data_IF_144792458452
#
_entry.id   IF_144792458452
#
_cell.length_a   1.000
_cell.length_b   1.000
_cell.length_c   1.000
_cell.angle_alpha   90.00
_cell.angle_beta   90.00
_cell.angle_gamma   90.00
#
_symmetry.space_group_name_H-M   'P 1'
#
loop_
_entity.id
_entity.type
_entity.pdbx_description
1 polymer ?
#
# COMPACT_ATOMS: atom_id res chain seq x y z
N UNK A 1 -4.25 13.44 -1.43
CA UNK A 1 -3.32 12.60 -2.68
C UNK A 1 -3.78 11.87 -3.12
N UNK A 2 -3.77 11.53 -4.11
CA UNK A 2 -4.75 10.04 -4.66
C UNK A 2 -3.94 8.66 -5.02
N UNK A 3 -2.84 8.71 -4.55
CA UNK A 3 -2.47 7.26 -3.76
C UNK A 3 -1.67 6.71 -4.82
N UNK A 4 -1.49 7.27 -5.91
CA UNK A 4 -0.87 6.88 -7.56
C UNK A 4 0.11 7.20 -7.63
N UNK A 5 0.71 5.76 -7.56
CA UNK A 5 2.17 5.23 -7.85
C UNK A 5 2.75 5.75 -9.16
N UNK A 6 1.94 5.25 -10.22
CA UNK A 6 2.42 5.87 -11.75
C UNK A 6 2.41 7.07 -12.11
N UNK A 7 1.64 7.97 -11.07
CA UNK A 7 1.75 9.47 -11.24
C UNK A 7 2.87 9.95 -9.92
N UNK A 8 3.55 8.70 -9.49
CA UNK A 8 4.30 9.28 -8.39
C UNK A 8 3.95 10.21 -7.29
N UNK A 9 2.72 10.26 -7.14
CA UNK A 9 1.87 10.55 -5.87
C UNK A 9 2.41 9.90 -4.46
N UNK A 10 2.30 8.42 -4.88
CA UNK A 10 2.85 7.19 -3.93
C UNK A 10 3.98 7.13 -4.41
N UNK A 11 5.70 6.93 -3.40
CA UNK A 11 6.77 6.39 -4.05
C UNK A 11 6.38 5.76 -2.29
N UNK A 12 7.70 4.44 -2.51
CA UNK A 12 8.46 3.73 -1.88
C UNK A 12 9.66 3.25 -1.82
N UNK A 13 10.34 3.34 -1.24
CA UNK A 13 11.79 2.33 -0.89
C UNK A 13 11.49 1.14 0.12
N UNK A 14 12.17 -0.36 -0.51
CA UNK A 14 12.22 -1.10 0.03
C UNK A 14 13.44 -1.35 1.10
N UNK A 15 13.00 -2.00 2.36
CA UNK A 15 14.26 -2.12 2.97
C UNK A 15 14.46 -3.73 3.40
N UNK A 16 15.56 -4.50 3.12
CA UNK A 16 15.16 -6.16 3.22
C UNK A 16 16.44 -6.63 3.78
N UNK A 17 16.48 -7.29 4.72
CA UNK A 17 17.06 -7.97 5.42
C UNK A 17 17.13 -9.19 5.66
N UNK A 18 17.55 -10.53 5.47
CA UNK A 18 17.22 -12.36 5.70
C UNK A 18 17.74 -12.22 7.01
N UNK A 19 17.05 -13.34 7.55
CA UNK A 19 18.10 -13.78 8.93
C UNK A 19 18.01 -15.16 9.03
N UNK A 20 18.34 -16.45 9.86
CA UNK A 20 18.03 -17.32 10.32
C UNK A 20 16.88 -17.70 11.05
N UNK A 21 15.91 -18.42 10.54
CA UNK A 21 14.90 -18.95 11.49
C UNK A 21 15.33 -19.04 13.30
N UNK A 22 14.71 -18.08 14.11
CA UNK A 22 14.71 -18.26 15.22
C UNK A 22 15.77 -17.42 15.58
N UNK A 23 16.89 -16.94 15.00
CA UNK A 23 17.85 -15.24 15.50
C UNK A 23 16.90 -14.34 15.78
N UNK A 24 17.21 -14.03 16.75
CA UNK A 24 17.39 -12.45 17.51
C UNK A 24 17.84 -11.25 16.44
N UNK A 25 19.27 -11.82 16.12
CA UNK A 25 20.07 -10.85 15.45
C UNK A 25 19.68 -10.37 13.73
N UNK A 26 19.40 -9.25 13.61
CA UNK A 26 19.18 -8.75 12.00
C UNK A 26 20.07 -8.77 11.30
N UNK A 27 19.89 -9.78 9.75
CA UNK A 27 20.81 -9.22 9.36
C UNK A 27 21.24 -8.31 8.66
N UNK A 28 21.97 -8.06 7.62
CA UNK A 28 22.72 -6.89 6.89
C UNK A 28 21.74 -6.07 6.39
N UNK A 29 21.08 -4.99 6.46
CA UNK A 29 20.13 -4.69 5.23
C UNK A 29 20.51 -3.98 4.12
N UNK A 30 19.94 -4.04 3.04
CA UNK A 30 19.54 -3.49 1.61
C UNK A 30 18.59 -2.85 1.63
N UNK A 31 18.81 -1.51 0.93
CA UNK A 31 17.73 -0.53 0.54
C UNK A 31 17.60 -0.35 -0.68
N UNK A 32 16.24 -0.70 -1.55
CA UNK A 32 15.75 -0.59 -2.64
C UNK A 32 15.38 0.03 -3.07
N UNK A 33 15.74 1.06 -4.00
CA UNK A 33 15.14 2.21 -4.35
C UNK A 33 14.48 2.79 -5.29
N UNK A 34 13.36 3.80 -5.67
CA UNK A 34 12.38 3.95 -6.92
C UNK A 34 11.91 3.05 -7.04
N UNK A 35 10.76 2.51 -6.33
CA UNK A 35 9.99 1.56 -7.09
C UNK A 35 8.86 2.09 -6.90
N UNK A 36 8.18 2.23 -8.37
CA UNK A 36 7.47 3.23 -8.88
C UNK A 36 5.92 2.06 -9.04
N UNK A 37 6.11 1.01 -8.91
CA UNK A 37 4.59 -0.01 -8.46
C UNK A 37 4.62 -0.88 -7.20
N UNK A 38 3.17 -1.24 -7.13
CA UNK A 38 3.47 -2.27 -6.04
C UNK A 38 3.97 -3.84 -6.47
N UNK A 39 3.57 -3.90 -8.18
CA UNK A 39 4.22 -5.20 -8.68
C UNK A 39 5.71 -5.51 -8.35
N UNK A 40 6.02 -4.27 -8.73
CA UNK A 40 7.69 -4.12 -9.13
C UNK A 40 8.40 -4.02 -7.55
N UNK A 41 7.51 -3.70 -6.45
CA UNK A 41 8.18 -3.61 -5.10
C UNK A 41 7.98 -5.01 -4.76
N UNK A 42 6.85 -6.02 -4.81
CA UNK A 42 6.85 -7.55 -4.90
C UNK A 42 7.87 -7.82 -5.00
N UNK A 43 8.07 -7.99 -6.50
CA UNK A 43 9.32 -8.50 -7.17
C UNK A 43 10.78 -8.52 -6.84
N UNK A 44 10.97 -7.34 -6.74
CA UNK A 44 12.29 -6.39 -6.40
C UNK A 44 12.81 -7.23 -4.58
N UNK A 45 11.30 -7.08 -3.61
CA UNK A 45 11.72 -7.82 -2.52
C UNK A 45 12.15 -9.26 -2.57
N UNK A 46 11.13 -10.05 -3.73
CA UNK A 46 11.14 -11.12 -3.53
C UNK A 46 12.70 -11.74 -4.12
N UNK A 47 13.28 -10.91 -5.38
CA UNK A 47 14.50 -11.14 -5.77
C UNK A 47 15.87 -10.86 -4.51
N UNK A 48 15.43 -9.97 -3.83
CA UNK A 48 16.04 -9.54 -3.19
C UNK A 48 16.74 -10.47 -1.68
N UNK A 49 15.12 -10.84 -1.51
CA UNK A 49 15.32 -12.16 -0.52
C UNK A 49 16.34 -13.35 -0.97
N UNK A 50 15.91 -13.77 -1.90
CA UNK A 50 16.58 -14.97 -2.66
C UNK A 50 18.15 -14.58 -3.02
N UNK A 51 17.94 -13.39 -3.57
CA UNK A 51 19.87 -12.70 -3.30
C UNK A 51 20.82 -13.09 -2.06
N UNK A 52 19.72 -12.87 -1.50
CA UNK A 52 20.37 -12.24 0.38
C UNK A 52 21.22 -13.88 0.50
N UNK A 53 19.47 -14.91 0.34
CA UNK A 53 19.94 -16.18 1.34
C UNK A 53 20.96 -16.78 0.38
N UNK A 54 21.26 -17.03 -1.03
CA UNK A 54 22.17 -17.81 -1.85
C UNK A 54 23.36 -16.99 -1.77
N UNK A 55 23.93 -15.56 -1.22
CA UNK A 55 25.09 -15.18 -0.83
C UNK A 55 25.28 -15.80 0.06
N UNK A 56 24.43 -15.72 1.62
CA UNK A 56 24.81 -16.45 2.94
C UNK A 56 25.30 -18.12 3.12
N UNK A 57 24.34 -18.81 2.06
CA UNK A 57 24.39 -20.36 2.08
C UNK A 57 25.94 -20.40 1.07
N UNK A 58 26.37 -19.63 0.34
CA UNK A 58 27.28 -19.87 -0.78
C UNK A 58 28.94 -19.35 0.37
N UNK A 59 28.26 -19.07 1.88
CA UNK A 59 29.78 -18.32 2.59
C UNK A 59 30.44 -16.91 2.71
N UNK A 60 29.67 -16.53 1.63
CA UNK A 60 29.83 -15.08 1.42
C UNK A 60 29.14 -13.97 2.55
N UNK A 61 29.23 -12.72 2.09
CA UNK A 61 28.50 -12.11 2.92
C UNK A 61 27.80 -10.64 2.37
N UNK A 62 26.62 -10.58 2.89
CA UNK A 62 25.65 -9.00 2.21
C UNK A 62 26.08 -8.07 2.94
N UNK A 63 26.62 -6.79 1.85
CA UNK A 63 26.99 -5.83 2.01
C UNK A 63 25.89 -4.73 2.39
N UNK A 64 26.24 -4.01 3.02
CA UNK A 64 24.91 -2.20 3.26
C UNK A 64 24.77 -1.44 1.82
N UNK A 65 24.08 -1.79 0.91
CA UNK A 65 24.40 -1.30 -0.75
C UNK A 65 22.86 -0.64 -0.58
N UNK A 66 22.85 0.50 -1.73
CA UNK A 66 21.73 1.22 -1.82
C UNK A 66 21.40 0.26 -3.51
N UNK A 67 20.30 -0.10 -3.54
CA UNK A 67 20.14 -0.96 -4.64
C UNK A 67 19.38 0.07 -5.65
N UNK A 68 18.85 -0.27 -6.96
CA UNK A 68 17.96 -0.19 -7.62
C UNK A 68 17.11 -1.36 -8.27
N UNK A 69 16.00 -1.45 -9.23
CA UNK A 69 15.33 -2.74 -9.26
C UNK A 69 15.53 -2.38 -11.28
N UNK A 70 16.33 -3.46 -11.84
CA UNK A 70 16.12 -3.43 -13.05
C UNK A 70 14.74 -4.22 -13.29
N UNK A 71 13.80 -3.34 -14.00
CA UNK A 71 12.84 -4.14 -14.58
C UNK A 71 12.47 -5.00 -15.81
N UNK A 72 13.84 -5.14 -16.59
CA UNK A 72 13.87 -5.34 -17.89
C UNK A 72 14.44 -7.11 -17.77
N UNK A 73 15.43 -6.97 -16.36
CA UNK A 73 15.94 -8.28 -16.04
C UNK A 73 15.60 -8.40 -14.78
N UNK A 74 14.65 -7.99 -14.22
CA UNK A 74 13.87 -8.57 -12.70
C UNK A 74 15.11 -8.52 -11.76
N UNK A 75 16.25 -7.60 -11.79
CA UNK A 75 16.88 -7.80 -10.88
C UNK A 75 17.52 -6.48 -10.53
N UNK A 76 17.88 -6.79 -9.03
CA UNK A 76 18.22 -5.80 -7.73
C UNK A 76 20.01 -5.24 -8.69
N UNK A 77 20.19 -4.14 -9.02
CA UNK A 77 21.51 -3.71 -9.38
C UNK A 77 22.03 -2.84 -7.92
N UNK A 78 23.61 -2.76 -7.79
CA UNK A 78 23.95 -1.65 -6.77
C UNK A 78 23.97 -0.22 -7.34
N UNK A 79 23.63 0.17 -6.96
CA UNK A 79 24.04 1.95 -7.06
C UNK A 79 24.47 2.42 -6.22
N UNK A 80 24.74 2.37 -5.09
CA UNK A 80 26.06 2.93 -4.39
C UNK A 80 26.52 2.36 -2.92
N UNK A 81 27.47 1.74 -2.80
CA UNK A 81 28.13 1.02 -1.50
C UNK A 81 27.36 2.41 -0.06
N UNK A 82 27.24 2.08 0.95
CA UNK A 82 26.79 2.60 2.16
C UNK A 82 28.27 2.31 3.25
N UNK A 83 29.55 2.46 2.28
CA UNK A 83 31.13 2.30 3.31
C UNK A 83 29.88 3.34 4.54
N UNK A 84 29.77 4.55 4.75
CA UNK A 84 29.65 5.34 5.91
C UNK A 84 27.92 5.52 6.31
N UNK A 85 27.51 5.54 7.21
CA UNK A 85 25.91 6.14 7.10
C UNK A 85 26.46 7.72 7.06
N UNK A 86 25.75 8.64 6.07
CA UNK A 86 25.75 9.90 6.05
C UNK A 86 25.25 10.60 6.86
N UNK A 87 26.22 11.86 7.68
CA UNK A 87 25.53 12.63 8.56
C UNK A 87 24.81 13.96 8.05
N UNK A 88 24.17 13.46 8.21
CA UNK A 88 22.74 14.55 7.98
C UNK A 88 22.76 15.78 9.18
N UNK A 89 23.59 16.00 9.74
CA UNK A 89 23.50 17.20 10.75
C UNK A 89 22.45 17.52 11.12
N UNK A 90 21.45 16.89 11.74
CA UNK A 90 20.02 17.36 12.15
C UNK A 90 20.39 18.49 12.92
N UNK A 91 19.50 19.74 12.59
CA UNK A 91 19.41 20.52 14.00
C UNK A 91 18.19 21.19 13.47
N UNK A 92 17.63 21.58 14.79
CA UNK A 92 15.53 22.05 14.63
C UNK A 92 16.31 23.70 13.80
N UNK A 93 15.42 24.03 12.92
CA UNK A 93 15.40 24.63 11.52
C UNK A 93 15.07 26.24 12.75
N UNK A 94 16.09 26.97 12.46
CA UNK A 94 16.22 28.10 13.52
C UNK A 94 14.92 29.00 12.97
N UNK A 95 14.46 29.09 11.73
CA UNK A 95 13.52 30.35 10.79
C UNK A 95 11.98 29.40 11.61
N UNK A 96 11.52 28.22 11.35
CA UNK A 96 10.70 27.75 12.12
C UNK A 96 10.69 27.33 13.34
N UNK A 97 9.25 28.00 14.07
CA UNK A 97 9.32 27.59 15.65
C UNK A 97 8.60 26.49 15.44
N UNK A 98 8.78 25.90 16.96
CA UNK A 98 8.06 24.41 16.79
C UNK A 98 6.81 24.79 16.66
N UNK A 99 5.86 23.73 15.88
CA UNK A 99 4.60 23.78 15.77
C UNK A 99 3.59 22.94 16.74
N UNK A 100 2.78 23.78 17.35
CA UNK A 100 2.18 23.32 18.90
C UNK A 100 0.62 23.03 17.90
N UNK A 101 0.17 21.75 18.70
CA UNK A 101 -0.71 21.18 17.95
C UNK A 101 -1.75 21.03 19.14
N UNK A 102 -2.71 21.31 19.38
CA UNK A 102 -3.84 21.76 20.57
C UNK A 102 -4.85 20.78 20.75
N UNK A 103 -4.73 20.08 21.56
CA UNK A 103 -6.00 19.00 21.99
C UNK A 103 -7.38 18.82 21.07
N UNK A 104 -7.64 20.43 21.31
CA UNK A 104 -8.94 20.56 20.89
C UNK A 104 -9.19 20.31 19.64
N UNK A 105 -7.75 20.57 18.95
CA UNK A 105 -7.51 20.53 17.26
C UNK A 105 -7.46 19.04 17.03
N UNK A 106 -6.58 17.97 17.71
CA UNK A 106 -6.77 16.74 16.92
C UNK A 106 -8.40 15.97 17.64
N UNK A 107 -8.45 16.91 18.71
CA UNK A 107 -10.18 16.04 18.77
C UNK A 107 -11.30 16.35 17.80
N UNK A 108 -11.13 17.29 17.41
CA UNK A 108 -12.23 17.80 16.10
C UNK A 108 -11.67 17.35 15.12
N UNK A 109 -10.36 16.67 14.65
CA UNK A 109 -9.58 16.06 13.30
C UNK A 109 -10.75 14.84 13.72
N UNK A 110 -10.48 13.83 14.81
CA UNK A 110 -10.80 12.97 15.05
C UNK A 110 -12.38 12.60 15.07
N UNK A 111 -13.46 13.90 15.51
CA UNK A 111 -14.49 13.87 15.35
C UNK A 111 -14.82 13.90 14.01
N UNK A 112 -14.22 14.27 12.65
CA UNK A 112 -14.30 14.20 11.66
C UNK A 112 -14.17 13.58 10.36
N UNK A 113 -13.24 12.30 10.85
CA UNK A 113 -12.47 11.25 10.22
C UNK A 113 -13.74 10.62 9.57
N UNK A 114 -13.72 10.19 8.15
CA UNK A 114 -14.75 9.57 8.10
C UNK A 114 -14.53 7.85 8.44
N UNK A 115 -15.49 6.86 8.36
CA UNK A 115 -15.67 5.70 8.49
C UNK A 115 -14.64 4.85 7.44
N UNK A 116 -13.35 4.30 8.55
CA UNK A 116 -11.78 3.65 7.34
C UNK A 116 -12.48 2.60 6.71
N UNK A 117 -11.56 2.16 5.78
CA UNK A 117 -11.95 0.67 5.02
C UNK A 117 -12.27 -0.14 5.86
N UNK A 118 -11.31 -0.75 6.90
CA UNK A 118 -11.51 -1.98 7.98
C UNK A 118 -12.70 -1.69 8.96
N UNK A 119 -12.84 -0.45 9.32
CA UNK A 119 -14.51 -0.55 9.90
C UNK A 119 -15.77 -0.91 9.32
N UNK A 120 -15.60 0.17 7.68
CA UNK A 120 -16.62 -0.26 6.78
C UNK A 120 -16.73 -2.18 6.97
N UNK A 121 -15.62 -2.21 6.57
CA UNK A 121 -15.69 -4.03 5.96
C UNK A 121 -16.12 -4.91 7.06
N UNK A 122 -16.03 -4.91 8.36
CA UNK A 122 -16.26 -5.34 9.49
C UNK A 122 -17.89 -4.98 9.60
N UNK A 123 -18.09 -4.00 9.17
CA UNK A 123 -19.65 -3.43 9.71
C UNK A 123 -20.42 -4.18 8.36
N UNK A 124 -19.81 -4.18 7.10
CA UNK A 124 -20.50 -4.65 6.32
C UNK A 124 -20.57 -6.54 6.43
N UNK A 125 -20.10 -6.63 7.09
CA UNK A 125 -19.69 -8.42 7.10
C UNK A 125 -21.14 -8.15 8.32
N UNK A 126 -20.79 -8.22 9.72
CA UNK A 126 -21.67 -8.10 10.70
C UNK A 126 -23.02 -7.43 10.72
N UNK A 127 -23.31 -6.37 10.03
CA UNK A 127 -24.48 -5.98 9.84
C UNK A 127 -25.21 -6.53 8.57
N UNK A 128 -24.74 -6.26 7.36
CA UNK A 128 -24.77 -6.47 6.19
C UNK A 128 -25.24 -7.85 6.10
N UNK A 129 -24.56 -8.67 6.65
CA UNK A 129 -24.48 -10.08 6.05
C UNK A 129 -23.61 -10.63 5.03
N UNK A 130 -22.86 -9.73 4.22
CA UNK A 130 -21.87 -9.40 3.14
C UNK A 130 -20.70 -10.49 3.61
N UNK A 131 -20.41 -11.76 2.44
CA UNK A 131 -19.21 -12.32 2.86
C UNK A 131 -17.96 -11.16 2.93
N UNK A 132 -16.91 -11.97 4.07
CA UNK A 132 -15.54 -11.34 3.74
C UNK A 132 -14.71 -11.28 2.10
N UNK A 133 -14.74 -12.06 1.41
CA UNK A 133 -14.69 -11.55 0.31
C UNK A 133 -15.59 -10.26 -0.21
N UNK A 134 -16.53 -10.68 -0.40
CA UNK A 134 -17.24 -9.68 -1.07
C UNK A 134 -16.92 -8.28 -0.68
N UNK A 135 -16.85 -8.09 0.72
CA UNK A 135 -16.09 -6.67 1.45
C UNK A 135 -15.34 -6.34 1.08
N UNK A 136 -14.07 -6.69 1.27
CA UNK A 136 -12.50 -6.77 0.70
C UNK A 136 -12.74 -6.02 -0.83
N UNK A 137 -13.25 -6.63 -2.01
CA UNK A 137 -13.53 -5.92 -3.09
C UNK A 137 -14.71 -4.58 -2.95
N UNK A 138 -15.57 -4.66 -2.49
CA UNK A 138 -16.26 -3.39 -2.06
C UNK A 138 -15.36 -2.16 -1.48
N UNK A 139 -14.47 -2.74 -0.34
CA UNK A 139 -14.22 -1.30 0.48
C UNK A 139 -12.55 -1.06 -0.49
N UNK A 140 -12.35 -1.59 -1.51
CA UNK A 140 -10.86 -1.39 -2.38
C UNK A 140 -10.73 -0.39 -2.73
N UNK A 141 -12.26 0.32 -2.99
CA UNK A 141 -12.00 1.88 -3.32
C UNK A 141 -13.17 2.40 -2.89
N UNK A 142 -12.96 3.60 -2.51
CA UNK A 142 -13.96 4.70 -1.89
C UNK A 142 -15.12 4.57 -2.82
N UNK A 143 -15.20 5.37 -3.97
CA UNK A 143 -15.70 5.21 -4.63
C UNK A 143 -17.17 3.89 -5.37
N UNK A 144 -16.39 3.10 -5.46
CA UNK A 144 -16.95 1.63 -5.02
C UNK A 144 -17.88 1.53 -3.62
N UNK A 145 -17.06 1.61 -2.29
CA UNK A 145 -17.77 1.88 -1.02
C UNK A 145 -18.93 2.73 -1.32
N UNK A 146 -18.82 3.53 -1.47
CA UNK A 146 -20.15 4.47 -1.43
C UNK A 146 -21.21 4.71 -2.81
N UNK A 147 -20.53 3.66 -3.69
CA UNK A 147 -21.52 3.54 -4.70
C UNK A 147 -22.32 2.29 -3.80
N UNK A 148 -21.36 1.72 -2.93
CA UNK A 148 -22.69 0.46 -2.44
C UNK A 148 -23.08 1.00 -1.61
N UNK A 149 -23.17 1.36 -0.94
CA UNK A 149 -23.76 2.30 0.11
C UNK A 149 -24.94 2.58 -0.12
N UNK A 150 -24.83 3.00 -1.27
CA UNK A 150 -26.08 4.75 -1.62
C UNK A 150 -27.33 3.16 -2.31
N UNK A 151 -26.61 2.27 -3.01
CA UNK A 151 -27.68 0.85 -3.31
C UNK A 151 -28.31 0.65 -1.97
N UNK A 152 -28.01 -0.11 -0.97
CA UNK A 152 -28.01 -0.86 0.13
C UNK A 152 -29.25 0.39 0.85
N UNK A 153 -29.10 1.84 0.61
CA UNK A 153 -30.16 2.45 0.86
C UNK A 153 -31.49 2.05 1.06
N UNK A 154 -31.92 1.80 -0.18
CA UNK A 154 -33.08 1.23 -0.98
C UNK A 154 -32.96 -0.31 -1.55
N UNK A 155 -32.18 -1.01 -1.42
CA UNK A 155 -32.34 -2.22 -1.99
C UNK A 155 -31.58 -3.53 -1.01
N UNK A 156 -31.88 -4.60 -1.05
CA UNK A 156 -31.27 -5.87 -0.29
C UNK A 156 -29.86 -5.91 -0.43
N UNK A 157 -29.00 -5.37 0.62
CA UNK A 157 -27.67 -5.83 0.52
C UNK A 157 -27.17 -6.82 -0.05
N UNK A 158 -27.41 -8.35 -0.31
CA UNK A 158 -26.38 -9.45 -0.76
C UNK A 158 -27.25 -9.41 -2.25
N UNK A 159 -28.24 -8.51 -2.89
CA UNK A 159 -28.58 -8.67 -3.96
C UNK A 159 -27.57 -7.11 -4.60
N UNK A 160 -27.36 -6.50 -3.91
CA UNK A 160 -26.88 -5.27 -4.25
C UNK A 160 -25.17 -5.58 -4.53
N UNK A 161 -24.98 -6.44 -3.93
CA UNK A 161 -23.02 -6.85 -3.82
C UNK A 161 -23.12 -7.76 -4.61
N UNK A 162 -23.93 -8.58 -5.25
CA UNK A 162 -24.17 -9.79 -6.79
C UNK A 162 -24.47 -8.85 -8.20
N UNK A 163 -24.96 -7.95 -7.92
CA UNK A 163 -25.33 -6.94 -9.19
C UNK A 163 -24.34 -6.04 -9.35
N UNK A 164 -23.43 -5.72 -8.04
CA UNK A 164 -22.20 -4.44 -8.56
C UNK A 164 -21.41 -4.90 -9.06
N UNK A 165 -20.50 -6.36 -8.08
CA UNK A 165 -19.49 -7.10 -8.19
C UNK A 165 -19.34 -7.84 -9.50
N UNK A 166 -20.94 -8.56 -10.18
CA UNK A 166 -20.45 -9.43 -11.27
C UNK A 166 -21.29 -8.73 -12.22
N UNK A 167 -22.30 -8.19 -12.10
CA UNK A 167 -22.63 -7.42 -13.35
C UNK A 167 -22.29 -5.90 -13.80
N UNK A 168 -22.41 -5.16 -13.33
CA UNK A 168 -21.97 -4.27 -12.95
C UNK A 168 -20.31 -3.55 -13.21
N UNK A 169 -19.72 -4.23 -12.76
CA UNK A 169 -18.26 -4.67 -12.64
C UNK A 169 -17.69 -5.06 -14.37
N UNK A 170 -18.30 -6.24 -14.52
CA UNK A 170 -18.39 -6.78 -15.32
C UNK A 170 -18.70 -5.91 -16.88
N UNK A 171 -19.69 -5.46 -16.64
CA UNK A 171 -19.58 -4.06 -17.85
C UNK A 171 -18.73 -3.12 -17.97
N UNK A 172 -18.86 -2.41 -16.73
CA UNK A 172 -17.61 -1.21 -16.70
C UNK A 172 -16.05 -1.51 -17.53
N UNK A 173 -15.58 -2.82 -16.51
CA UNK A 173 -14.32 -3.46 -17.85
C UNK A 173 -14.08 -3.51 -18.82
N UNK A 174 -15.26 -4.11 -19.67
CA UNK A 174 -15.48 -4.39 -20.76
C UNK A 174 -15.48 -2.95 -21.43
N UNK A 175 -16.15 -2.41 -20.92
CA UNK A 175 -15.98 -0.43 -21.44
C UNK A 175 -15.29 0.36 -21.25
N UNK A 176 -13.70 -0.09 -20.67
CA UNK A 176 -13.35 0.33 -19.70
C UNK A 176 -13.17 1.48 -18.75
N UNK A 177 -14.55 1.66 -18.35
CA UNK A 177 -15.02 2.65 -17.56
C UNK A 177 -15.05 1.99 -16.01
N UNK A 178 -14.59 3.94 -15.42
CA UNK A 178 -14.56 3.94 -14.43
C UNK A 178 -15.82 4.31 -13.43
N UNK A 179 -16.07 3.57 -12.27
CA UNK A 179 -17.48 3.21 -11.49
C UNK A 179 -18.04 4.48 -11.13
N UNK A 180 -16.89 5.92 -11.35
CA UNK A 180 -17.19 7.15 -11.15
C UNK A 180 -17.95 7.83 -12.05
N UNK A 181 -17.67 7.08 -13.50
CA UNK A 181 -18.01 7.59 -14.91
C UNK A 181 -19.00 6.58 -15.51
N UNK A 182 -19.77 5.89 -14.31
CA UNK A 182 -20.50 4.99 -14.87
C UNK A 182 -21.92 5.39 -15.19
N UNK A 183 -22.37 5.15 -16.33
CA UNK A 183 -23.74 5.95 -16.68
C UNK A 183 -25.04 5.48 -15.81
N UNK A 184 -24.77 3.83 -15.22
CA UNK A 184 -25.78 3.98 -14.07
C UNK A 184 -25.27 4.65 -12.75
N UNK A 185 -26.72 5.12 -12.21
CA UNK A 185 -26.46 5.29 -10.96
C UNK A 185 -26.91 4.55 -9.65
N UNK A 186 -26.33 4.58 -8.20
CA UNK A 186 -26.76 4.05 -7.27
C UNK A 186 -28.06 4.36 -7.45
#
# INVERSE_FOLDING_TARGET
CDGDMEKGSLRCDANVSVRPKGSSTFGTRCEIKNLNSIRYIIQAIEYEIQRQIKVLENGGEVNQDALLFDIALGKTKVMRNKEDASDYRYFPEPDLLPIEVSQDKIDSIKSSLPELPDQKKLRYIKELGISEYDANVIISDKAIADYFEELTKKHDSKLAVTWLTVELFGRLNKAGIDITSSPIKA
#
